data_IF_019433275220
#
_entry.id   IF_019433275220
#
_cell.length_a   1.000
_cell.length_b   1.000
_cell.length_c   1.000
_cell.angle_alpha   90.00
_cell.angle_beta   90.00
_cell.angle_gamma   90.00
#
_symmetry.space_group_name_H-M   'P 1'
#
loop_
_entity.id
_entity.type
_entity.pdbx_description
1 polymer ?
#
# COMPACT_ATOMS: atom_id res chain seq x y z
N UNK A 1 -13.01 53.94 33.67
CA UNK A 1 -10.88 53.59 33.81
C UNK A 1 -11.08 52.48 32.57
N UNK A 2 -9.43 53.24 31.96
CA UNK A 2 -8.88 52.85 31.47
C UNK A 2 -9.48 52.00 29.73
N UNK A 3 -8.96 53.02 28.78
CA UNK A 3 -9.42 52.53 26.98
C UNK A 3 -7.86 51.19 27.42
N UNK A 4 -7.98 50.57 25.82
CA UNK A 4 -6.80 49.97 25.42
C UNK A 4 -7.48 49.84 23.77
N UNK A 5 -7.58 51.00 22.90
CA UNK A 5 -7.48 50.51 21.63
C UNK A 5 -6.05 50.21 20.88
N UNK A 6 -5.48 49.76 19.83
CA UNK A 6 -4.45 49.60 19.23
C UNK A 6 -4.47 49.51 17.94
N UNK A 7 -4.00 50.06 17.17
CA UNK A 7 -4.46 50.31 15.52
C UNK A 7 -3.15 49.64 14.98
N UNK A 8 -3.08 49.25 13.70
CA UNK A 8 -2.01 48.88 12.49
C UNK A 8 -1.04 49.58 12.98
N UNK A 9 0.60 48.66 12.29
CA UNK A 9 1.19 48.53 11.04
C UNK A 9 2.02 47.64 10.83
N UNK A 10 2.43 47.64 9.35
CA UNK A 10 2.67 46.41 8.21
C UNK A 10 4.46 46.00 9.08
N UNK A 11 4.15 44.94 8.37
CA UNK A 11 5.61 44.42 8.40
C UNK A 11 5.43 43.53 6.68
N UNK A 12 5.89 44.50 6.18
CA UNK A 12 6.23 43.95 4.31
C UNK A 12 7.22 42.55 5.02
N UNK A 13 6.55 41.52 4.43
CA UNK A 13 7.91 40.31 4.00
C UNK A 13 6.77 39.57 2.94
N UNK A 14 7.36 40.42 1.79
CA UNK A 14 6.97 39.32 0.37
C UNK A 14 7.61 38.39 0.16
N UNK A 15 7.12 37.23 1.33
CA UNK A 15 7.38 35.86 1.50
C UNK A 15 6.26 35.42 -0.34
N UNK A 16 6.81 35.06 -1.42
CA UNK A 16 5.99 34.42 -2.67
C UNK A 16 5.61 33.07 -2.06
N UNK A 17 4.75 32.63 -1.47
CA UNK A 17 4.39 31.60 -0.73
C UNK A 17 3.16 30.38 -1.54
N UNK A 18 3.75 29.98 -2.74
CA UNK A 18 3.88 29.20 -3.46
C UNK A 18 3.90 27.73 -2.32
N UNK A 19 2.79 27.98 -1.73
CA UNK A 19 2.67 26.34 -0.62
C UNK A 19 1.90 25.84 -1.53
N UNK A 20 2.60 24.37 -2.11
CA UNK A 20 1.66 23.45 -3.30
C UNK A 20 0.74 22.15 -2.21
N UNK A 21 0.19 22.48 -1.27
CA UNK A 21 -0.92 22.05 -0.88
C UNK A 21 -2.00 22.33 -1.25
N UNK A 22 -2.81 20.75 -1.39
CA UNK A 22 -4.02 20.87 -1.68
C UNK A 22 -5.55 21.32 -0.91
N UNK A 23 -4.81 22.58 0.34
CA UNK A 23 -5.67 22.68 0.83
C UNK A 23 -6.43 24.17 0.64
N UNK A 24 -5.73 24.74 -0.75
CA UNK A 24 -7.07 26.30 -1.04
C UNK A 24 -8.09 25.49 -1.96
N UNK A 25 -8.63 24.47 -1.45
CA UNK A 25 -9.74 23.82 -2.74
C UNK A 25 -11.00 23.91 -1.92
N UNK A 26 -10.92 23.47 -0.89
CA UNK A 26 -12.32 23.35 -0.08
C UNK A 26 -13.14 24.28 0.12
N UNK A 27 -13.07 25.47 -0.39
CA UNK A 27 -13.93 26.37 -0.79
C UNK A 27 -15.14 26.17 -1.20
N UNK A 28 -15.58 25.04 -2.07
CA UNK A 28 -16.26 25.28 -3.30
C UNK A 28 -17.34 23.67 -2.80
N UNK A 29 -17.49 23.10 -1.95
CA UNK A 29 -17.72 22.32 -1.73
C UNK A 29 -19.25 22.11 -1.00
N UNK A 30 -20.03 23.23 -1.11
CA UNK A 30 -21.44 23.35 -0.44
C UNK A 30 -22.14 23.40 -1.45
N UNK A 31 -22.79 22.22 -2.00
CA UNK A 31 -24.15 22.04 -2.55
C UNK A 31 -24.98 21.33 -1.59
N UNK A 32 -26.20 21.17 -1.19
CA UNK A 32 -26.94 20.27 -0.29
C UNK A 32 -27.37 19.30 -1.02
N UNK A 33 -27.10 17.97 -1.53
CA UNK A 33 -28.47 17.47 -2.29
C UNK A 33 -29.43 16.48 -0.93
N UNK A 34 -30.39 16.49 -1.03
CA UNK A 34 -31.54 16.21 -0.25
C UNK A 34 -31.28 14.26 -0.26
N UNK A 35 -31.80 13.30 0.70
CA UNK A 35 -31.68 12.32 0.73
C UNK A 35 -33.01 11.64 -0.08
N UNK A 36 -32.93 9.89 -0.86
CA UNK A 36 -34.64 9.42 -1.58
C UNK A 36 -34.14 8.34 -0.43
N UNK A 37 -35.21 8.32 0.56
CA UNK A 37 -35.79 7.10 0.93
C UNK A 37 -35.43 5.63 0.82
N UNK A 38 -35.74 5.49 2.00
CA UNK A 38 -35.20 3.43 2.54
C UNK A 38 -36.35 3.20 1.59
N UNK A 39 -35.85 1.77 1.28
CA UNK A 39 -37.02 0.10 1.10
C UNK A 39 -36.52 -1.15 1.48
N UNK A 40 -36.46 -1.75 2.55
CA UNK A 40 -36.61 -3.10 2.70
C UNK A 40 -37.01 -3.96 2.17
N UNK A 41 -35.92 -4.91 2.05
CA UNK A 41 -36.81 -6.16 1.86
C UNK A 41 -36.10 -7.38 2.74
N UNK A 42 -36.77 -8.27 2.93
CA UNK A 42 -36.76 -9.63 4.04
C UNK A 42 -36.10 -9.95 3.76
N UNK A 43 -35.46 -11.17 4.86
CA UNK A 43 -34.67 -12.71 4.61
C UNK A 43 -35.24 -13.63 4.11
N UNK A 44 -35.34 -14.88 3.71
CA UNK A 44 -35.36 -15.88 3.38
C UNK A 44 -34.11 -17.02 3.01
N UNK A 45 -33.57 -18.46 3.35
CA UNK A 45 -33.82 -19.26 4.24
C UNK A 45 -33.00 -20.09 3.82
N UNK A 46 -32.37 -20.66 4.76
CA UNK A 46 -31.49 -22.11 4.33
C UNK A 46 -32.16 -23.17 4.16
N UNK A 47 -31.25 -24.04 3.45
CA UNK A 47 -31.10 -25.57 3.51
C UNK A 47 -29.36 -26.66 3.72
N UNK A 48 -29.94 -27.08 4.50
CA UNK A 48 -28.39 -28.39 4.45
C UNK A 48 -28.87 -29.16 3.82
N UNK A 49 -27.64 -29.68 2.79
CA UNK A 49 -28.41 -31.14 3.15
C UNK A 49 -26.57 -31.88 3.16
N UNK A 50 -26.24 -32.49 4.22
CA UNK A 50 -25.47 -33.73 3.88
C UNK A 50 -25.52 -35.49 4.23
N UNK A 51 -25.06 -36.29 3.31
CA UNK A 51 -24.77 -37.44 3.98
C UNK A 51 -23.38 -38.05 3.13
N UNK A 52 -22.41 -38.43 4.00
CA UNK A 52 -22.09 -39.64 4.54
C UNK A 52 -21.71 -40.71 3.61
N UNK A 53 -20.18 -41.21 3.42
CA UNK A 53 -19.66 -42.92 4.04
C UNK A 53 -20.21 -43.47 2.97
N UNK A 54 -18.96 -44.54 2.82
CA UNK A 54 -17.98 -45.37 3.12
C UNK A 54 -16.97 -46.13 2.19
N UNK A 55 -15.98 -46.36 3.12
CA UNK A 55 -15.55 -47.69 2.72
C UNK A 55 -14.18 -47.62 0.79
N UNK A 56 -12.76 -48.35 1.52
CA UNK A 56 -11.88 -49.52 1.51
C UNK A 56 -11.33 -49.68 0.30
N UNK A 57 -10.07 -49.88 1.09
CA UNK A 57 -9.14 -51.27 0.63
C UNK A 57 -8.34 -51.22 -0.74
N UNK A 58 -6.78 -51.20 -0.46
CA UNK A 58 -6.09 -52.24 -1.07
C UNK A 58 -4.61 -52.11 -1.40
N UNK A 59 -4.15 -52.98 -1.04
CA UNK A 59 -2.54 -53.24 -0.90
C UNK A 59 -0.93 -52.81 -2.06
N UNK A 60 -0.28 -52.19 -1.12
CA UNK A 60 1.47 -52.74 -1.63
C UNK A 60 1.20 -54.20 -2.68
N UNK A 61 2.56 -54.32 -2.90
CA UNK A 61 4.15 -54.02 -2.73
C UNK A 61 5.58 -53.77 -3.62
N UNK A 62 5.79 -53.41 -3.21
CA UNK A 62 7.59 -53.73 -3.03
C UNK A 62 8.59 -52.74 -4.49
N UNK A 63 9.56 -52.85 -4.21
CA UNK A 63 11.23 -52.88 -4.82
C UNK A 63 11.63 -52.06 -6.15
N UNK A 64 12.77 -50.95 -5.96
CA UNK A 64 14.01 -51.06 -5.70
C UNK A 64 15.08 -50.26 -5.69
N UNK A 65 16.32 -50.08 -5.04
CA UNK A 65 17.50 -49.70 -5.48
C UNK A 65 17.45 -47.93 -6.00
N UNK A 66 18.23 -47.26 -4.73
CA UNK A 66 19.47 -46.81 -4.84
C UNK A 66 21.12 -47.43 -5.45
N UNK A 67 22.10 -46.37 -5.70
CA UNK A 67 22.37 -45.03 -5.47
C UNK A 67 23.33 -44.46 -6.39
N UNK A 68 24.30 -43.21 -6.00
CA UNK A 68 25.27 -42.64 -5.88
C UNK A 68 25.79 -42.22 -7.03
N UNK A 69 26.70 -41.14 -7.53
CA UNK A 69 27.33 -39.82 -6.07
C UNK A 69 27.87 -38.42 -6.96
N UNK A 70 28.69 -37.86 -5.97
CA UNK A 70 29.66 -36.88 -6.57
C UNK A 70 29.21 -35.63 -6.35
N UNK A 71 29.74 -34.79 -5.51
CA UNK A 71 30.05 -33.67 -5.11
C UNK A 71 30.68 -32.69 -6.45
N UNK A 72 30.68 -31.77 -6.43
CA UNK A 72 32.07 -30.28 -6.16
C UNK A 72 31.26 -28.94 -6.05
N UNK A 73 31.69 -28.38 -4.63
CA UNK A 73 31.50 -27.10 -4.63
C UNK A 73 31.89 -25.90 -5.72
N UNK A 74 32.18 -25.19 -5.65
CA UNK A 74 32.71 -23.49 -5.65
C UNK A 74 31.84 -22.00 -6.23
N UNK A 75 32.05 -21.31 -5.02
CA UNK A 75 32.45 -20.10 -5.25
C UNK A 75 31.21 -18.54 -5.46
N UNK A 76 30.89 -18.01 -4.85
CA UNK A 76 30.06 -16.77 -4.89
C UNK A 76 30.91 -16.01 -5.74
N UNK A 77 29.62 -15.20 -5.62
CA UNK A 77 30.02 -13.19 -6.08
C UNK A 77 28.84 -12.79 -6.09
N UNK A 78 29.14 -11.95 -4.92
CA UNK A 78 27.98 -10.89 -4.21
C UNK A 78 27.97 -9.68 -5.32
N UNK A 79 26.53 -9.17 -6.19
CA UNK A 79 26.07 -7.83 -6.51
C UNK A 79 25.15 -7.46 -5.91
N UNK A 80 25.81 -6.50 -5.01
CA UNK A 80 24.56 -5.06 -4.00
C UNK A 80 23.97 -4.31 -5.18
N UNK A 81 22.02 -4.33 -5.23
CA UNK A 81 21.81 -3.16 -5.75
C UNK A 81 20.42 -3.36 -4.79
N UNK A 82 20.29 -1.76 -4.11
CA UNK A 82 19.42 -1.31 -3.36
C UNK A 82 18.50 -0.60 -4.28
N UNK A 83 17.12 -0.38 -3.57
CA UNK A 83 15.92 0.29 -3.93
C UNK A 83 14.92 0.35 -3.98
N UNK A 84 14.37 0.51 -2.95
CA UNK A 84 12.46 1.36 -2.78
C UNK A 84 11.35 0.29 -2.56
N UNK A 85 10.92 0.15 -1.44
CA UNK A 85 9.53 -0.32 -1.03
C UNK A 85 8.61 0.13 -1.80
N UNK A 86 7.10 -0.44 -1.56
CA UNK A 86 7.04 -0.80 -0.64
C UNK A 86 5.83 -2.32 -1.84
N UNK A 87 6.67 -3.15 -2.23
CA UNK A 87 5.74 -4.41 -2.75
C UNK A 87 5.36 -4.94 -1.76
N UNK A 88 4.10 -5.42 -1.63
CA UNK A 88 3.40 -6.62 -0.94
C UNK A 88 4.31 -7.46 -1.61
N UNK A 89 5.53 -7.97 -1.27
CA UNK A 89 6.22 -9.18 -1.42
C UNK A 89 4.91 -10.24 -0.34
N UNK A 90 3.92 -10.48 -1.60
CA UNK A 90 3.35 -11.89 -1.62
C UNK A 90 4.37 -13.24 -1.26
N UNK A 91 4.54 -13.04 -0.10
CA UNK A 91 5.42 -14.44 0.50
C UNK A 91 4.80 -15.86 -0.84
N UNK A 92 5.18 -15.94 -1.84
CA UNK A 92 5.03 -16.88 -2.80
C UNK A 92 5.79 -18.44 -2.52
N UNK A 93 5.17 -19.06 -1.84
CA UNK A 93 5.66 -20.54 -1.72
C UNK A 93 5.78 -21.32 -2.79
N UNK A 94 6.35 -20.47 -3.67
CA UNK A 94 7.03 -21.60 -5.18
C UNK A 94 8.20 -22.76 -4.28
N UNK A 95 7.23 -23.79 -4.18
CA UNK A 95 7.81 -25.14 -3.57
C UNK A 95 8.79 -25.14 -2.56
N UNK A 96 8.59 -25.34 -1.43
CA UNK A 96 9.15 -25.97 -0.38
C UNK A 96 9.60 -27.47 -0.68
N UNK A 97 10.17 -28.04 -1.64
CA UNK A 97 10.83 -29.20 -1.56
C UNK A 97 12.20 -28.57 0.00
N UNK A 98 11.67 -29.08 0.78
CA UNK A 98 12.52 -29.06 1.94
C UNK A 98 13.87 -29.38 1.76
N UNK A 99 14.53 -28.46 1.15
CA UNK A 99 16.08 -28.68 0.67
C UNK A 99 16.75 -27.75 1.80
N UNK A 100 17.05 -27.95 3.10
CA UNK A 100 17.98 -27.93 3.85
C UNK A 100 19.35 -26.54 3.32
N UNK A 101 19.26 -25.90 2.29
CA UNK A 101 20.39 -25.51 1.69
C UNK A 101 19.88 -23.78 1.72
N UNK A 102 18.71 -23.60 2.00
CA UNK A 102 18.01 -21.82 2.60
C UNK A 102 18.79 -21.13 3.74
N UNK A 103 18.55 -19.86 3.88
CA UNK A 103 19.14 -19.33 5.39
C UNK A 103 17.93 -19.48 5.44
N UNK A 104 17.76 -19.69 6.83
CA UNK A 104 16.59 -19.45 7.89
C UNK A 104 15.60 -18.71 7.45
N UNK A 105 14.35 -19.37 7.43
CA UNK A 105 13.33 -18.21 7.40
C UNK A 105 13.29 -17.11 8.48
N UNK A 106 13.47 -17.54 9.92
CA UNK A 106 13.13 -16.64 10.81
C UNK A 106 14.45 -15.43 10.35
N UNK A 107 16.13 -15.48 9.58
CA UNK A 107 16.86 -14.76 9.40
C UNK A 107 16.18 -13.52 8.12
N UNK A 108 15.65 -14.17 7.65
CA UNK A 108 14.60 -13.69 6.11
C UNK A 108 13.87 -12.72 7.20
N UNK A 109 12.81 -13.00 7.50
CA UNK A 109 11.94 -12.06 8.37
C UNK A 109 12.73 -11.33 9.25
N UNK A 110 13.49 -11.55 10.01
CA UNK A 110 14.38 -10.51 10.78
C UNK A 110 15.06 -9.15 9.77
N UNK A 111 15.73 -9.94 8.67
CA UNK A 111 16.37 -8.56 7.98
C UNK A 111 14.58 -7.96 7.43
N UNK A 112 14.04 -8.73 6.49
CA UNK A 112 12.86 -7.97 6.13
C UNK A 112 12.10 -7.09 7.14
N UNK A 113 12.08 -7.13 8.51
CA UNK A 113 11.55 -6.25 9.19
C UNK A 113 12.28 -5.37 9.79
N UNK A 114 13.67 -5.66 10.29
CA UNK A 114 14.70 -4.70 10.63
C UNK A 114 15.13 -3.58 8.90
N UNK A 115 15.47 -4.05 7.68
CA UNK A 115 14.98 -2.94 6.90
C UNK A 115 13.74 -2.49 6.73
N UNK A 116 12.72 -2.68 6.81
CA UNK A 116 11.38 -1.58 6.87
C UNK A 116 11.63 -1.21 8.05
N UNK A 117 12.09 -0.98 8.99
CA UNK A 117 12.58 -0.39 10.18
C UNK A 117 13.16 0.69 10.51
N UNK A 118 14.30 0.21 9.32
CA UNK A 118 15.64 1.28 8.75
C UNK A 118 14.94 2.54 7.88
N UNK A 119 14.33 2.23 6.94
CA UNK A 119 13.39 2.76 5.47
C UNK A 119 12.18 3.26 6.45
N UNK A 120 11.97 2.89 7.25
CA UNK A 120 10.35 3.36 7.84
C UNK A 120 10.06 4.96 7.44
N UNK A 121 11.21 5.99 7.76
CA UNK A 121 11.29 7.79 7.63
C UNK A 121 10.39 8.20 6.09
N UNK A 122 11.09 6.70 4.97
CA UNK A 122 10.89 7.56 3.78
C UNK A 122 8.96 6.94 3.89
N UNK A 123 8.70 5.49 4.53
CA UNK A 123 7.15 5.19 4.10
C UNK A 123 6.60 6.22 4.79
N UNK A 124 6.95 6.97 6.13
CA UNK A 124 6.05 7.81 6.58
C UNK A 124 5.87 9.10 5.63
N UNK A 125 7.25 9.69 5.46
CA UNK A 125 6.74 10.40 4.31
C UNK A 125 6.21 9.98 2.95
N UNK A 126 6.12 9.05 2.07
CA UNK A 126 5.38 8.67 1.04
C UNK A 126 4.08 8.68 1.42
N UNK A 127 3.37 7.80 3.02
CA UNK A 127 2.07 8.06 3.06
C UNK A 127 1.73 9.67 3.22
N UNK A 128 2.31 10.28 4.10
CA UNK A 128 2.03 11.67 4.02
C UNK A 128 1.79 12.85 2.90
N UNK A 129 2.30 12.21 1.97
CA UNK A 129 2.38 12.27 0.39
C UNK A 129 0.92 12.16 -0.24
N UNK A 130 0.88 10.61 0.13
CA UNK A 130 -0.35 9.75 -0.39
C UNK A 130 -2.07 10.66 0.39
N UNK A 131 -1.08 10.84 1.37
CA UNK A 131 -2.70 12.12 1.76
C UNK A 131 -2.83 13.25 1.67
N UNK A 132 -1.97 13.98 0.80
CA UNK A 132 -1.81 15.06 -0.20
C UNK A 132 -1.54 16.36 0.45
N UNK A 133 -0.51 15.76 2.16
CA UNK A 133 0.63 16.78 2.90
C UNK A 133 2.02 17.22 2.42
N UNK A 134 2.14 18.46 1.55
CA UNK A 134 3.37 19.05 0.62
C UNK A 134 3.70 19.95 1.69
N UNK A 135 4.16 20.71 2.36
CA UNK A 135 4.51 21.60 3.52
C UNK A 135 5.81 22.45 2.25
N UNK A 136 6.27 21.88 1.49
CA UNK A 136 7.55 22.17 0.85
C UNK A 136 7.19 22.49 -0.68
N UNK A 137 7.27 24.30 -0.70
CA UNK A 137 7.35 24.40 -2.17
C UNK A 137 7.84 24.15 -3.40
N UNK A 138 7.25 24.00 -4.11
CA UNK A 138 7.26 23.38 -5.50
C UNK A 138 8.71 24.29 -6.52
N UNK A 139 9.53 23.99 -7.07
CA UNK A 139 10.64 24.67 -7.49
C UNK A 139 10.74 24.71 -8.87
N UNK A 140 10.94 25.67 -10.03
CA UNK A 140 10.94 26.20 -11.10
C UNK A 140 12.27 24.85 -12.17
N UNK A 141 12.08 24.08 -12.31
CA UNK A 141 13.24 23.32 -12.82
C UNK A 141 13.58 23.28 -14.65
N UNK A 142 14.78 24.01 -14.68
CA UNK A 142 14.62 23.85 -16.67
C UNK A 142 16.05 22.79 -16.74
N UNK A 143 15.07 21.65 -17.65
CA UNK A 143 15.96 20.48 -18.16
C UNK A 143 16.47 21.54 -19.62
N UNK A 144 17.56 21.63 -19.52
CA UNK A 144 18.52 22.29 -21.02
C UNK A 144 18.78 21.41 -22.13
N UNK A 145 18.27 20.28 -21.70
CA UNK A 145 18.39 19.40 -23.41
C UNK A 145 16.99 19.16 -23.62
N UNK A 146 15.99 19.64 -23.39
CA UNK A 146 14.35 19.21 -23.66
C UNK A 146 14.31 20.39 -23.99
N UNK A 147 14.51 21.64 -24.91
CA UNK A 147 13.44 23.17 -24.90
C UNK A 147 12.03 23.11 -25.09
N UNK A 148 11.30 22.77 -23.97
CA UNK A 148 10.46 22.45 -23.50
C UNK A 148 9.55 23.13 -22.01
N UNK A 149 8.65 24.14 -22.02
CA UNK A 149 8.02 24.60 -21.24
C UNK A 149 8.52 24.53 -19.31
N UNK A 150 8.72 25.11 -18.51
CA UNK A 150 9.14 24.97 -17.40
C UNK A 150 8.39 23.86 -16.48
N UNK A 151 8.98 22.46 -16.13
CA UNK A 151 7.84 21.61 -15.04
C UNK A 151 8.40 21.87 -13.73
N UNK A 152 7.29 22.39 -13.06
CA UNK A 152 7.64 22.53 -11.34
C UNK A 152 7.76 21.66 -10.25
N UNK A 153 8.85 21.08 -10.47
CA UNK A 153 9.40 19.76 -8.99
C UNK A 153 9.33 20.40 -8.03
N UNK A 154 8.78 18.86 -7.20
CA UNK A 154 8.78 19.05 -5.81
C UNK A 154 10.28 18.54 -5.52
N UNK A 155 10.66 19.03 -4.38
CA UNK A 155 12.24 19.10 -3.63
C UNK A 155 11.65 17.30 -3.09
N UNK A 156 13.11 16.48 -3.73
CA UNK A 156 13.45 15.35 -2.85
C UNK A 156 12.95 14.86 -1.39
N UNK A 157 12.13 13.44 -1.44
CA UNK A 157 11.75 13.20 -0.36
C UNK A 157 12.90 13.00 0.79
N UNK A 158 13.72 13.54 0.73
CA UNK A 158 15.17 13.08 2.02
C UNK A 158 14.89 14.84 2.61
N UNK A 159 15.00 15.59 1.42
CA UNK A 159 14.38 16.93 2.18
C UNK A 159 13.17 17.03 2.97
N UNK A 160 12.44 16.41 2.73
CA UNK A 160 11.09 16.21 3.20
C UNK A 160 11.15 15.53 4.44
N UNK A 161 11.81 14.53 4.21
CA UNK A 161 12.25 13.51 5.65
C UNK A 161 13.01 14.61 6.85
N UNK A 162 14.30 15.21 5.99
CA UNK A 162 14.86 16.24 6.78
C UNK A 162 13.96 17.51 7.30
N UNK A 163 12.85 17.79 6.70
CA UNK A 163 11.63 18.80 7.19
C UNK A 163 10.88 17.83 8.40
N UNK A 164 10.18 16.56 8.06
CA UNK A 164 9.74 15.88 9.11
C UNK A 164 10.65 15.77 10.74
N UNK A 165 11.97 15.71 10.65
CA UNK A 165 12.51 15.54 11.43
C UNK A 165 13.18 16.55 12.50
N UNK A 166 13.32 17.66 11.56
CA UNK A 166 14.03 18.95 11.86
C UNK A 166 12.33 19.50 13.12
N UNK A 167 11.01 18.63 12.55
CA UNK A 167 9.63 19.57 12.81
C UNK A 167 9.32 19.03 14.48
N UNK A 168 9.33 17.25 14.30
CA UNK A 168 8.97 16.53 15.02
C UNK A 168 10.07 15.54 16.14
N UNK A 169 11.52 15.97 15.43
CA UNK A 169 12.37 15.05 16.32
C UNK A 169 12.56 13.59 15.28
N UNK A 170 13.34 13.05 16.11
CA UNK A 170 13.55 11.78 15.98
C UNK A 170 12.53 10.28 16.06
N UNK A 171 12.07 10.38 17.50
CA UNK A 171 11.16 9.93 17.78
C UNK A 171 9.53 10.02 16.91
N UNK A 172 9.53 11.65 16.47
CA UNK A 172 8.14 11.95 15.54
C UNK A 172 7.90 10.77 14.09
N UNK A 173 9.45 10.39 13.23
CA UNK A 173 9.63 9.92 12.55
C UNK A 173 9.55 8.65 12.26
N UNK A 174 9.07 7.70 13.49
CA UNK A 174 8.85 6.27 13.66
C UNK A 174 7.22 6.46 14.25
N UNK A 175 6.56 7.72 14.14
CA UNK A 175 4.97 7.07 14.71
C UNK A 175 4.27 6.69 13.13
N UNK A 176 3.52 5.18 13.64
CA UNK A 176 2.95 4.60 13.45
C UNK A 176 3.97 3.28 13.25
N UNK A 177 4.95 2.59 13.49
CA UNK A 177 6.22 2.04 13.34
C UNK A 177 5.75 0.51 14.18
N UNK A 178 5.06 1.06 14.69
CA UNK A 178 4.97 -0.11 16.40
C UNK A 178 3.53 -0.76 15.15
N UNK A 179 2.17 -0.18 14.96
CA UNK A 179 1.28 -0.55 14.14
C UNK A 179 1.74 -1.54 12.46
N UNK A 180 2.64 -0.99 11.79
CA UNK A 180 3.49 -1.52 11.00
C UNK A 180 4.34 -2.67 11.11
N UNK A 181 4.93 -2.68 12.07
CA UNK A 181 5.67 -3.74 13.03
C UNK A 181 5.05 -5.00 13.08
N UNK A 182 3.53 -5.07 13.88
CA UNK A 182 2.63 -6.01 14.19
C UNK A 182 1.90 -6.08 13.63
N UNK A 183 1.74 -5.54 12.19
CA UNK A 183 1.06 -6.66 10.84
C UNK A 183 2.49 -7.06 10.18
N UNK A 184 3.59 -6.58 10.34
CA UNK A 184 4.36 -7.61 9.82
C UNK A 184 4.36 -8.94 10.29
N UNK A 185 4.52 -8.40 11.50
CA UNK A 185 4.89 -10.51 12.48
C UNK A 185 3.18 -10.88 12.20
N UNK A 186 2.12 -10.51 12.59
CA UNK A 186 0.54 -11.37 12.03
C UNK A 186 0.91 -11.71 10.88
N UNK A 187 1.02 -11.01 9.35
CA UNK A 187 1.33 -11.64 8.50
C UNK A 187 2.11 -12.82 7.84
N UNK A 188 3.76 -13.03 8.66
CA UNK A 188 4.44 -14.01 9.21
C UNK A 188 3.86 -15.26 9.48
N UNK A 189 3.25 -15.07 10.72
CA UNK A 189 2.30 -15.71 11.11
C UNK A 189 1.15 -16.80 11.10
N UNK A 190 0.50 -15.85 10.03
CA UNK A 190 -0.34 -16.66 9.66
C UNK A 190 -0.46 -16.70 8.38
N UNK A 191 0.99 -16.33 7.29
CA UNK A 191 1.79 -17.43 6.55
C UNK A 191 1.37 -19.23 6.50
N UNK A 192 2.00 -19.70 7.79
CA UNK A 192 2.34 -20.66 7.74
C UNK A 192 1.05 -21.43 8.35
N UNK A 193 0.20 -20.78 9.25
CA UNK A 193 -0.94 -21.10 9.92
C UNK A 193 -1.95 -21.69 8.87
N UNK A 194 -2.21 -20.73 7.69
CA UNK A 194 -3.16 -20.22 7.35
C UNK A 194 -3.70 -21.45 6.55
N UNK A 195 -2.50 -21.74 5.59
CA UNK A 195 -2.08 -22.70 4.69
C UNK A 195 -2.22 -24.34 5.14
N UNK A 196 -1.65 -24.53 6.78
CA UNK A 196 -1.75 -25.67 7.08
C UNK A 196 -3.44 -25.70 7.99
N UNK A 197 -4.18 -24.81 8.19
CA UNK A 197 -5.28 -25.18 8.99
C UNK A 197 -6.69 -25.39 7.90
N UNK A 198 -6.59 -24.41 6.55
CA UNK A 198 -7.23 -24.90 5.29
C UNK A 198 -6.83 -25.92 4.54
N UNK A 199 -5.84 -27.05 4.98
CA UNK A 199 -5.18 -28.29 4.06
C UNK A 199 -5.14 -27.73 2.45
N UNK A 200 -4.97 -26.60 1.86
CA UNK A 200 -4.75 -26.24 0.67
C UNK A 200 -3.40 -26.65 0.11
N UNK A 201 -3.13 -27.92 -0.17
CA UNK A 201 -1.55 -28.29 0.02
C UNK A 201 -1.50 -27.93 -1.84
N UNK A 202 0.10 -27.50 -1.88
CA UNK A 202 0.42 -27.43 -3.17
C UNK A 202 -0.15 -28.49 -4.07
N UNK A 203 -0.19 -28.06 -5.35
CA UNK A 203 -0.81 -28.85 -6.37
C UNK A 203 0.53 -29.57 -6.64
N UNK A 204 0.23 -30.84 -6.20
CA UNK A 204 1.40 -32.07 -6.33
C UNK A 204 1.45 -32.04 -8.21
N UNK A 205 2.01 -31.80 -8.72
CA UNK A 205 2.58 -32.06 -10.07
C UNK A 205 2.58 -33.54 -10.63
N UNK A 206 2.26 -34.25 -11.63
CA UNK A 206 2.11 -35.28 -11.80
C UNK A 206 3.27 -35.54 -12.74
N UNK A 207 4.63 -36.10 -13.04
CA UNK A 207 5.51 -36.48 -13.34
C UNK A 207 5.34 -35.94 -15.05
N UNK A 208 4.05 -36.35 -16.03
CA UNK A 208 3.92 -36.61 -17.10
C UNK A 208 2.60 -35.17 -17.64
N UNK A 209 2.68 -33.89 -16.91
CA UNK A 209 1.80 -33.01 -17.22
C UNK A 209 2.52 -31.47 -17.73
N UNK A 210 2.87 -31.19 -18.64
CA UNK A 210 2.40 -29.90 -19.28
C UNK A 210 1.96 -28.74 -18.62
N UNK A 211 2.56 -27.66 -18.27
CA UNK A 211 1.96 -26.59 -17.58
C UNK A 211 0.65 -26.43 -18.32
N UNK A 212 -0.15 -26.69 -17.05
CA UNK A 212 -1.98 -27.00 -17.48
C UNK A 212 -2.25 -25.83 -16.32
N UNK A 213 -3.90 -25.18 -16.87
CA UNK A 213 -4.44 -24.40 -16.53
C UNK A 213 -5.09 -24.28 -15.21
N UNK A 214 -5.10 -25.70 -15.13
CA UNK A 214 -5.86 -25.86 -13.75
C UNK A 214 -4.80 -26.17 -12.55
N UNK A 215 -3.07 -26.31 -12.87
CA UNK A 215 -2.31 -26.01 -11.96
C UNK A 215 -2.45 -24.41 -11.74
N UNK A 216 -2.47 -23.38 -12.69
CA UNK A 216 -2.80 -22.65 -12.62
C UNK A 216 -3.74 -21.69 -11.96
N UNK A 217 -4.83 -22.43 -12.09
CA UNK A 217 -6.12 -21.53 -11.29
C UNK A 217 -6.45 -22.11 -10.03
N UNK A 218 -5.64 -23.59 -9.82
CA UNK A 218 -5.69 -23.85 -8.34
C UNK A 218 -4.29 -23.04 -7.35
N UNK A 219 -3.09 -23.05 -8.34
CA UNK A 219 -2.66 -21.67 -7.29
C UNK A 219 -2.80 -20.50 -6.98
N UNK A 220 -4.03 -19.87 -8.01
CA UNK A 220 -4.42 -18.12 -8.21
C UNK A 220 -5.28 -18.37 -6.98
N UNK A 221 -6.51 -19.40 -7.16
CA UNK A 221 -6.91 -19.70 -6.08
C UNK A 221 -6.74 -19.50 -4.92
N UNK A 222 -5.96 -20.40 -4.29
CA UNK A 222 -4.96 -20.50 -2.86
C UNK A 222 -4.52 -19.27 -2.52
N UNK A 223 -4.10 -18.26 -3.58
CA UNK A 223 -3.05 -17.55 -3.10
C UNK A 223 -3.51 -16.41 -2.94
N UNK A 224 -5.12 -16.06 -3.97
CA UNK A 224 -5.99 -15.41 -3.64
C UNK A 224 -6.68 -15.29 -2.27
N UNK A 225 -6.82 -16.65 -1.82
CA UNK A 225 -7.28 -17.09 -0.70
C UNK A 225 -6.48 -16.22 0.82
N UNK A 226 -5.67 -17.11 0.30
CA UNK A 226 -4.56 -16.40 1.47
C UNK A 226 -4.39 -14.56 1.81
N UNK A 227 -4.10 -14.46 0.80
CA UNK A 227 -4.29 -12.75 0.51
C UNK A 227 -5.58 -12.29 1.39
N UNK A 228 -6.45 -12.75 0.40
CA UNK A 228 -7.70 -12.26 1.44
C UNK A 228 -7.94 -12.44 2.74
N UNK A 229 -7.52 -13.33 3.47
CA UNK A 229 -7.26 -13.68 4.58
C UNK A 229 -6.55 -12.81 5.60
N UNK A 230 -4.78 -13.03 5.14
CA UNK A 230 -4.36 -11.60 5.62
C UNK A 230 -4.44 -10.32 5.73
N UNK A 231 -5.17 -9.68 4.21
CA UNK A 231 -5.30 -8.02 4.20
C UNK A 231 -6.47 -8.19 5.24
N UNK A 232 -7.47 -8.92 5.68
CA UNK A 232 -8.58 -8.71 6.40
C UNK A 232 -7.95 -8.34 7.51
N UNK A 233 -7.22 -9.58 8.07
CA UNK A 233 -6.57 -9.13 9.49
C UNK A 233 -5.39 -8.55 9.54
N UNK A 234 -4.41 -8.12 8.80
CA UNK A 234 -3.57 -6.88 9.04
C UNK A 234 -4.28 -5.77 8.40
N UNK A 235 -5.47 -5.44 7.85
CA UNK A 235 -5.93 -4.15 7.75
C UNK A 235 -6.48 -3.18 9.06
N UNK A 236 -6.69 -3.42 10.01
CA UNK A 236 -7.14 -2.64 11.13
C UNK A 236 -5.78 -1.90 11.39
N UNK A 237 -4.60 -2.94 11.24
CA UNK A 237 -3.39 -1.60 12.07
C UNK A 237 -3.03 -1.10 11.23
N UNK A 238 -3.01 -1.47 9.48
CA UNK A 238 -2.62 0.03 8.34
C UNK A 238 -3.32 1.12 8.76
N UNK A 239 -4.78 0.82 8.82
CA UNK A 239 -5.78 1.79 9.24
C UNK A 239 -5.37 2.88 10.29
N UNK A 240 -4.36 2.15 11.15
CA UNK A 240 -3.77 2.74 12.82
C UNK A 240 -2.65 3.55 12.28
N UNK A 241 -1.74 2.91 11.48
CA UNK A 241 -0.61 3.56 11.13
C UNK A 241 -0.60 4.70 10.55
N UNK A 242 -1.46 4.54 9.55
CA UNK A 242 -1.98 5.62 8.57
C UNK A 242 -2.46 7.07 9.41
N UNK A 243 -3.24 6.40 10.42
CA UNK A 243 -3.67 7.88 11.19
C UNK A 243 -2.97 8.30 12.38
N UNK A 244 -1.96 7.55 12.92
CA UNK A 244 -0.28 8.03 13.63
C UNK A 244 0.24 8.65 12.60
N UNK A 245 0.53 8.61 11.50
CA UNK A 245 1.79 9.29 10.56
C UNK A 245 0.85 10.54 10.32
N UNK A 246 -0.48 10.44 9.89
CA UNK A 246 -1.64 11.91 9.31
C UNK A 246 -1.19 12.86 11.09
N UNK A 247 -1.39 12.40 12.47
CA UNK A 247 -1.14 13.34 13.16
C UNK A 247 -0.19 14.11 13.20
N UNK A 248 0.81 13.62 12.50
CA UNK A 248 2.01 14.84 12.23
C UNK A 248 2.05 16.30 11.45
N UNK A 249 0.97 16.11 10.50
CA UNK A 249 0.49 17.66 10.14
C UNK A 249 -0.45 18.14 10.65
N UNK A 250 -1.30 18.14 11.73
CA UNK A 250 -2.24 19.24 12.99
C UNK A 250 -1.36 19.07 14.49
N UNK A 251 -0.22 18.28 14.31
CA UNK A 251 0.86 18.03 15.40
C UNK A 251 -0.65 17.71 16.78
N UNK A 252 -1.35 16.20 16.33
CA UNK A 252 -2.18 15.85 17.43
C UNK A 252 -1.90 14.80 18.25
N UNK A 253 -2.63 14.24 19.45
CA UNK A 253 -2.27 13.58 19.85
C UNK A 253 -2.88 12.40 20.01
N UNK A 254 -4.38 12.69 18.92
CA UNK A 254 -5.50 11.69 19.13
C UNK A 254 -4.93 10.06 19.42
N UNK A 255 -3.96 9.70 18.68
CA UNK A 255 -3.60 8.06 18.18
C UNK A 255 -2.63 7.71 18.88
N UNK A 256 -2.64 7.42 20.67
CA UNK A 256 -1.35 7.28 21.26
C UNK A 256 -1.44 5.62 21.52
N UNK A 257 -0.19 5.32 21.24
CA UNK A 257 0.13 3.59 21.25
C UNK A 257 -0.94 2.59 20.08
N UNK A 258 -0.63 1.15 20.27
CA UNK A 258 -1.06 0.69 19.06
C UNK A 258 -3.01 0.41 19.61
N UNK A 259 -2.90 -0.62 20.76
CA UNK A 259 -3.80 -0.32 21.68
C UNK A 259 -4.78 0.91 21.49
N UNK A 260 -4.49 1.53 22.24
CA UNK A 260 -5.28 2.62 22.40
C UNK A 260 -5.37 3.26 21.33
N UNK A 261 -5.29 3.23 19.99
CA UNK A 261 -5.16 3.95 18.90
C UNK A 261 -6.13 3.46 18.72
N UNK A 262 -6.71 1.35 18.23
CA UNK A 262 -7.71 0.54 17.90
C UNK A 262 -8.40 0.82 18.81
N UNK A 263 -8.26 1.03 19.81
CA UNK A 263 -9.94 0.53 20.45
C UNK A 263 -10.16 2.50 20.44
N UNK A 264 -9.65 3.68 20.25
CA UNK A 264 -10.39 5.31 20.32
C UNK A 264 -11.29 4.46 18.58
N UNK A 265 -10.82 4.48 17.37
CA UNK A 265 -11.31 4.03 16.36
C UNK A 265 -12.61 3.11 16.57
N UNK A 266 -12.70 2.23 16.95
CA UNK A 266 -13.23 1.31 17.18
C UNK A 266 -14.46 1.63 18.19
N UNK A 267 -14.35 2.40 18.94
CA UNK A 267 -14.98 3.50 19.89
C UNK A 267 -15.85 4.40 19.33
N UNK A 268 -14.91 5.22 18.47
CA UNK A 268 -15.30 6.60 17.99
C UNK A 268 -15.96 5.84 16.71
N UNK A 269 -15.79 5.46 16.32
CA UNK A 269 -16.31 5.30 14.36
C UNK A 269 -16.82 4.01 13.81
N UNK A 270 -16.88 2.98 14.73
CA UNK A 270 -17.06 1.70 15.04
C UNK A 270 -16.30 0.84 14.64
N UNK A 271 -16.39 -0.32 14.19
CA UNK A 271 -15.84 -1.57 13.24
C UNK A 271 -15.70 -0.94 11.89
N UNK A 272 -16.70 -0.06 10.64
CA UNK A 272 -16.30 0.33 9.75
C UNK A 272 -15.24 1.06 9.84
N UNK A 273 -14.56 2.06 10.41
CA UNK A 273 -13.71 2.73 10.72
C UNK A 273 -12.40 1.80 10.54
N UNK A 274 -12.38 1.10 11.25
CA UNK A 274 -11.44 -0.26 11.01
C UNK A 274 -10.65 -0.43 9.84
N UNK A 275 -12.45 -0.62 8.73
CA UNK A 275 -11.98 -1.62 8.03
C UNK A 275 -12.40 -0.56 6.29
N UNK A 276 -12.09 0.87 6.97
CA UNK A 276 -12.32 2.48 5.69
C UNK A 276 -10.90 2.10 5.08
N UNK A 277 -11.56 1.76 3.53
CA UNK A 277 -10.14 1.87 2.53
C UNK A 277 -9.81 0.43 2.38
N UNK A 278 -10.92 -0.68 2.62
CA UNK A 278 -10.15 -2.51 2.56
C UNK A 278 -10.87 -2.72 1.47
N UNK A 279 -11.82 -2.48 0.81
CA UNK A 279 -11.89 -2.66 -0.92
C UNK A 279 -10.69 -2.52 -1.87
N UNK A 280 -10.48 -0.68 -1.90
CA UNK A 280 -9.10 -0.46 -2.55
C UNK A 280 -8.05 -1.44 -2.56
N UNK A 281 -7.53 -1.64 -1.39
CA UNK A 281 -6.58 -2.01 -0.76
C UNK A 281 -6.56 -3.73 -1.00
N UNK A 282 -7.62 -4.47 -1.08
CA UNK A 282 -7.82 -5.85 -1.73
C UNK A 282 -7.65 -6.03 -3.10
N UNK A 283 -8.63 -5.11 -3.51
CA UNK A 283 -8.48 -5.09 -4.75
C UNK A 283 -6.80 -4.52 -5.69
N UNK A 284 -6.12 -3.81 -5.36
CA UNK A 284 -4.48 -3.67 -5.66
C UNK A 284 -4.03 -4.52 -4.97
N UNK A 285 -4.12 -5.36 -4.28
CA UNK A 285 -3.25 -6.53 -3.94
C UNK A 285 -3.50 -7.59 -4.93
N UNK A 286 -4.93 -8.17 -4.85
CA UNK A 286 -5.50 -9.08 -5.57
C UNK A 286 -4.90 -8.73 -7.26
N UNK A 287 -5.21 -7.76 -7.91
CA UNK A 287 -4.57 -7.02 -9.12
C UNK A 287 -3.33 -7.53 -9.36
N UNK A 288 -2.20 -7.07 -8.84
CA UNK A 288 -1.10 -7.41 -9.01
C UNK A 288 -0.69 -9.13 -8.54
N UNK A 289 -1.10 -9.52 -7.71
CA UNK A 289 -1.61 -11.17 -7.70
C UNK A 289 -1.63 -11.42 -9.15
N UNK A 290 -2.74 -11.09 -9.50
CA UNK A 290 -3.19 -11.79 -10.69
C UNK A 290 -2.41 -11.23 -12.29
N UNK A 291 -2.31 -10.20 -12.11
CA UNK A 291 -1.01 -9.50 -13.63
C UNK A 291 0.06 -10.41 -13.22
N UNK A 292 0.56 -10.79 -12.00
CA UNK A 292 2.25 -11.16 -11.85
C UNK A 292 2.04 -12.84 -11.96
N UNK A 293 0.67 -13.45 -11.48
CA UNK A 293 0.76 -15.08 -12.01
C UNK A 293 0.54 -15.61 -13.31
N UNK A 294 -0.76 -14.27 -13.96
CA UNK A 294 -0.81 -14.58 -15.05
C UNK A 294 -0.01 -14.63 -16.30
N UNK A 295 0.74 -13.11 -16.19
CA UNK A 295 2.02 -12.15 -17.04
C UNK A 295 3.10 -13.87 -16.72
N UNK A 296 3.85 -14.34 -16.00
CA UNK A 296 4.44 -15.26 -15.36
C UNK A 296 4.47 -16.50 -15.71
N UNK A 297 3.17 -16.80 -16.04
CA UNK A 297 2.94 -18.14 -16.83
C UNK A 297 3.01 -17.58 -18.39
N UNK A 298 2.10 -16.89 -19.01
CA UNK A 298 2.39 -16.68 -19.79
C UNK A 298 3.61 -16.40 -20.37
N UNK A 299 4.86 -15.48 -19.89
CA UNK A 299 6.39 -15.51 -20.25
C UNK A 299 6.88 -17.00 -20.08
N UNK A 300 6.45 -18.19 -19.13
CA UNK A 300 6.76 -19.62 -18.96
C UNK A 300 6.48 -20.17 -20.33
N UNK A 301 5.12 -20.02 -20.80
CA UNK A 301 4.69 -20.79 -21.85
C UNK A 301 5.42 -20.37 -23.44
N UNK A 302 5.56 -19.03 -23.52
CA UNK A 302 5.84 -18.75 -24.72
C UNK A 302 7.61 -18.38 -25.15
N UNK A 303 8.04 -18.71 -23.69
CA UNK A 303 9.89 -18.20 -23.55
C UNK A 303 10.59 -19.14 -23.14
N UNK A 304 11.24 -20.40 -23.23
CA UNK A 304 11.86 -21.46 -22.68
C UNK A 304 13.16 -20.56 -21.95
N UNK A 305 12.80 -20.43 -20.91
CA UNK A 305 13.99 -19.39 -19.76
C UNK A 305 14.45 -20.69 -19.04
N UNK A 306 15.13 -19.80 -18.36
CA UNK A 306 16.16 -21.15 -16.98
C UNK A 306 15.26 -20.62 -15.95
N UNK A 307 15.83 -20.88 -14.94
CA UNK A 307 15.15 -20.93 -13.49
C UNK A 307 15.39 -19.49 -13.22
N UNK A 308 16.23 -19.16 -13.25
CA UNK A 308 17.05 -17.95 -12.87
C UNK A 308 16.41 -16.89 -13.71
N UNK A 309 16.09 -16.97 -14.85
CA UNK A 309 15.47 -15.91 -15.26
C UNK A 309 14.08 -15.72 -15.28
N UNK A 310 13.68 -17.15 -15.44
CA UNK A 310 12.19 -16.91 -14.34
C UNK A 310 12.06 -15.90 -13.20
N UNK A 311 12.81 -16.19 -11.80
CA UNK A 311 13.08 -15.67 -10.61
C UNK A 311 12.79 -14.09 -11.09
N UNK A 312 13.71 -13.87 -11.58
CA UNK A 312 14.11 -11.96 -12.16
C UNK A 312 12.82 -11.54 -13.01
N UNK A 313 12.74 -11.89 -14.02
CA UNK A 313 11.06 -11.83 -14.81
C UNK A 313 10.07 -11.78 -13.62
N UNK A 314 10.01 -12.56 -12.76
CA UNK A 314 8.94 -12.93 -11.80
C UNK A 314 8.48 -11.46 -10.98
N UNK A 315 9.53 -11.03 -11.06
CA UNK A 315 10.10 -10.16 -9.68
C UNK A 315 10.21 -8.76 -10.56
N UNK A 316 10.47 -8.26 -12.12
CA UNK A 316 10.20 -7.28 -12.80
C UNK A 316 8.68 -6.90 -13.25
N UNK A 317 8.09 -8.23 -13.51
CA UNK A 317 6.76 -8.24 -13.22
C UNK A 317 5.21 -7.70 -12.41
N UNK A 318 6.34 -8.14 -11.44
CA UNK A 318 5.15 -7.98 -10.05
C UNK A 318 5.64 -6.49 -9.89
N UNK A 319 6.78 -5.80 -10.02
CA UNK A 319 7.33 -4.17 -9.69
C UNK A 319 6.53 -3.47 -10.81
N UNK A 320 6.20 -3.71 -11.99
CA UNK A 320 5.27 -3.31 -12.96
C UNK A 320 3.95 -3.59 -12.70
N UNK A 321 3.16 -4.63 -12.39
CA UNK A 321 1.98 -4.86 -11.87
C UNK A 321 1.49 -3.85 -10.34
N UNK A 322 2.52 -3.80 -9.57
CA UNK A 322 2.14 -2.45 -8.40
C UNK A 322 2.25 -0.86 -8.87
N UNK A 323 3.03 -0.73 -10.04
CA UNK A 323 3.04 0.55 -10.71
C UNK A 323 1.63 0.94 -11.09
N UNK A 324 0.87 -0.34 -12.03
CA UNK A 324 -0.77 0.00 -12.46
C UNK A 324 -1.47 -0.49 -11.18
N UNK A 325 -1.28 -1.04 -10.28
CA UNK A 325 -2.25 -1.43 -9.10
C UNK A 325 -2.09 0.32 -7.82
N UNK A 326 -1.42 0.78 -8.35
CA UNK A 326 -0.75 2.29 -7.28
C UNK A 326 -2.55 3.25 -6.68
N UNK A 327 -2.82 3.34 -8.07
CA UNK A 327 -3.51 4.11 -7.65
C UNK A 327 -4.78 3.75 -6.54
N UNK A 328 -4.88 2.46 -6.26
CA UNK A 328 -5.71 1.79 -5.53
C UNK A 328 -4.84 1.85 -4.09
N UNK A 329 -3.78 2.03 -3.93
CA UNK A 329 -2.78 1.77 -2.50
C UNK A 329 -3.54 3.59 -2.20
N UNK A 330 -2.80 4.30 -3.16
CA UNK A 330 -3.18 5.49 -2.85
C UNK A 330 -5.01 5.77 -2.20
N UNK A 331 -6.00 5.46 -2.96
CA UNK A 331 -7.15 5.50 -2.54
C UNK A 331 -7.33 5.14 -1.40
N UNK A 332 -6.84 3.76 -0.94
CA UNK A 332 -6.58 3.28 0.35
C UNK A 332 -6.21 4.52 1.62
N UNK A 333 -4.94 4.61 0.80
CA UNK A 333 -4.50 5.63 2.00
C UNK A 333 -5.37 7.27 2.44
N UNK A 334 -5.74 7.73 1.60
CA UNK A 334 -6.71 8.50 2.04
C UNK A 334 -8.21 8.09 2.20
N UNK A 335 -9.02 6.80 1.76
CA UNK A 335 -9.60 6.33 2.80
C UNK A 335 -9.55 5.77 4.31
N UNK A 336 -8.54 5.09 4.29
CA UNK A 336 -8.34 4.99 5.81
C UNK A 336 -8.10 6.19 6.72
N UNK A 337 -7.64 7.45 6.34
CA UNK A 337 -7.95 8.91 6.84
C UNK A 337 -9.12 9.06 7.65
N UNK A 338 -9.97 9.24 6.10
CA UNK A 338 -11.33 9.50 6.38
C UNK A 338 -11.96 9.38 7.40
N UNK A 339 -12.70 10.29 7.55
CA UNK A 339 -13.52 10.50 9.21
C UNK A 339 -12.76 10.13 10.76
N UNK A 340 -11.43 10.54 10.25
CA UNK A 340 -10.74 10.59 11.28
C UNK A 340 -10.73 11.86 11.67
N UNK A 341 -10.90 12.49 13.04
CA UNK A 341 -10.52 13.85 13.53
C UNK A 341 -9.18 14.45 13.94
N UNK A 342 -8.30 14.89 12.64
CA UNK A 342 -7.16 15.11 12.03
C UNK A 342 -7.12 16.12 10.91
N UNK A 343 -6.27 17.09 11.07
CA UNK A 343 -6.25 18.01 10.21
C UNK A 343 -5.77 17.78 8.59
N UNK A 344 -4.99 16.49 8.76
CA UNK A 344 -4.77 16.04 7.64
C UNK A 344 -5.98 15.75 6.60
N UNK A 345 -7.03 14.65 7.54
CA UNK A 345 -8.43 14.23 6.95
C UNK A 345 -9.58 14.64 6.85
N UNK A 346 -9.40 15.75 7.28
CA UNK A 346 -10.41 17.25 7.37
C UNK A 346 -10.32 18.45 6.62
N UNK A 347 -11.31 18.70 5.80
CA UNK A 347 -10.96 19.93 4.80
C UNK A 347 -10.66 20.70 5.53
N UNK A 348 -9.89 21.62 5.29
CA UNK A 348 -9.65 21.90 3.94
C UNK A 348 -8.48 21.03 3.18
N UNK A 349 -7.94 20.38 3.66
CA UNK A 349 -6.52 19.33 3.14
C UNK A 349 -7.10 18.41 2.16
N UNK A 350 -8.35 17.31 2.87
CA UNK A 350 -8.84 16.31 2.07
C UNK A 350 -10.48 16.39 2.24
N UNK A 351 -11.38 16.26 1.10
CA UNK A 351 -12.52 16.22 1.33
C UNK A 351 -12.69 14.74 2.09
N UNK A 352 -13.98 14.64 2.40
CA UNK A 352 -14.78 13.61 2.82
C UNK A 352 -15.86 12.65 1.79
N UNK A 353 -14.62 11.57 1.88
CA UNK A 353 -15.64 10.25 1.19
C UNK A 353 -16.38 9.24 1.50
N UNK A 354 -17.25 9.02 1.09
CA UNK A 354 -17.91 8.12 1.97
C UNK A 354 -18.36 6.45 0.76
N UNK A 355 -17.81 6.36 -0.31
CA UNK A 355 -16.94 5.40 -1.19
C UNK A 355 -16.23 5.80 -2.07
N UNK A 356 -15.08 4.61 -1.74
CA UNK A 356 -13.53 4.61 -2.53
C UNK A 356 -13.96 4.91 -3.33
N UNK A 357 -15.14 4.64 -4.68
CA UNK A 357 -15.30 4.85 -6.25
C UNK A 357 -15.32 6.43 -6.37
N UNK A 358 -15.72 7.20 -5.31
CA UNK A 358 -15.49 8.90 -5.36
C UNK A 358 -14.48 9.07 -5.26
N UNK A 359 -13.78 8.18 -3.98
CA UNK A 359 -12.13 8.66 -3.74
C UNK A 359 -11.25 8.63 -5.50
N UNK A 360 -11.50 7.36 -5.60
CA UNK A 360 -10.33 6.99 -6.89
C UNK A 360 -10.84 8.24 -8.04
N UNK A 361 -12.18 8.46 -8.55
CA UNK A 361 -12.95 9.85 -9.34
C UNK A 361 -11.91 10.95 -8.93
N UNK A 362 -12.12 11.53 -8.26
CA UNK A 362 -11.95 12.74 -7.28
C UNK A 362 -9.96 12.79 -7.57
N UNK A 363 -9.55 11.81 -7.03
CA UNK A 363 -7.93 11.41 -7.31
C UNK A 363 -7.75 11.86 -8.89
N UNK A 364 -8.57 10.76 -9.97
CA UNK A 364 -8.05 11.15 -11.26
C UNK A 364 -7.89 12.41 -11.78
N UNK A 365 -9.53 12.78 -11.41
CA UNK A 365 -10.23 14.45 -11.80
C UNK A 365 -9.29 15.23 -11.37
N UNK A 366 -8.14 15.45 -10.40
CA UNK A 366 -7.16 16.15 -9.74
C UNK A 366 -5.71 15.65 -9.88
N UNK A 367 -5.93 14.99 -10.97
CA UNK A 367 -4.40 14.06 -11.16
C UNK A 367 -3.71 13.71 -10.38
N UNK A 368 -4.25 13.41 -9.11
CA UNK A 368 -2.91 12.86 -7.63
C UNK A 368 -3.22 11.41 -7.52
N UNK A 369 -3.39 10.48 -8.62
CA UNK A 369 -3.69 9.25 -8.50
C UNK A 369 -2.36 8.70 -7.95
N UNK A 370 -1.22 9.38 -8.45
CA UNK A 370 -0.03 9.10 -8.80
C UNK A 370 1.15 9.39 -7.13
N UNK A 371 0.18 10.39 -6.85
CA UNK A 371 0.73 10.84 -5.84
C UNK A 371 1.73 9.85 -4.56
N UNK A 372 3.31 9.93 -4.53
CA UNK A 372 3.87 9.37 -3.65
C UNK A 372 4.47 7.89 -4.81
N UNK A 373 4.52 7.91 -6.29
CA UNK A 373 4.45 7.07 -6.42
C UNK A 373 6.38 6.99 -6.98
N UNK A 374 6.76 8.34 -7.09
CA UNK A 374 8.17 8.14 -7.73
C UNK A 374 8.17 9.50 -6.54
N UNK A 375 9.12 9.18 -5.20
CA UNK A 375 9.59 10.06 -4.43
C UNK A 375 10.64 10.78 -4.74
N UNK A 376 11.83 10.27 -5.63
CA UNK A 376 13.02 10.97 -5.54
C UNK A 376 12.61 12.22 -7.20
N UNK A 377 11.35 11.57 -7.88
CA UNK A 377 11.49 12.50 -9.24
C UNK A 377 9.76 13.05 -8.76
N UNK A 378 9.74 14.16 -8.40
CA UNK A 378 8.28 14.87 -8.05
C UNK A 378 7.71 15.75 -8.83
N UNK A 379 7.18 15.54 -9.61
CA UNK A 379 6.52 16.97 -9.98
C UNK A 379 4.28 17.30 -10.18
N UNK A 380 4.80 18.39 -10.51
CA UNK A 380 3.05 18.76 -9.84
C UNK A 380 2.61 18.31 -11.51
N UNK A 381 1.29 17.49 -11.60
CA UNK A 381 0.61 17.28 -12.37
C UNK A 381 0.16 18.62 -13.07
N UNK A 382 -0.40 18.77 -14.12
CA UNK A 382 -0.42 19.61 -15.07
C UNK A 382 -1.71 19.96 -14.90
N UNK A 383 -2.52 19.33 -14.43
CA UNK A 383 -4.50 19.72 -13.90
C UNK A 383 -4.17 20.51 -12.68
N UNK A 384 -3.42 20.94 -11.95
CA UNK A 384 -3.42 21.60 -11.08
C UNK A 384 -2.56 22.93 -11.58
N UNK A 385 -1.52 23.06 -12.22
CA UNK A 385 -1.13 24.15 -12.72
C UNK A 385 -1.56 25.14 -13.36
N UNK A 386 -2.27 24.11 -14.27
CA UNK A 386 -3.79 25.01 -15.04
C UNK A 386 -5.08 25.72 -14.11
N UNK A 387 -5.19 25.12 -13.05
CA UNK A 387 -6.43 25.47 -12.29
C UNK A 387 -5.55 26.21 -11.30
N UNK A 388 -4.15 26.35 -11.24
CA UNK A 388 -3.83 27.55 -10.33
C UNK A 388 -4.00 29.37 -11.14
N UNK A 389 -3.43 28.33 -12.33
CA UNK A 389 -3.54 29.63 -13.19
C UNK A 389 -4.77 30.49 -13.53
N UNK A 390 -5.80 30.02 -13.66
CA UNK A 390 -7.42 30.09 -14.31
C UNK A 390 -7.53 30.77 -12.37
N UNK A 391 -7.08 30.61 -11.58
CA UNK A 391 -7.69 30.84 -9.99
C UNK A 391 -6.66 32.70 -10.29
N UNK A 392 -5.63 32.44 -10.29
CA UNK A 392 -4.80 33.81 -10.71
C UNK A 392 -5.05 34.53 -11.83
N UNK A 393 -6.27 34.10 -13.08
CA UNK A 393 -6.82 35.50 -13.72
C UNK A 393 -8.16 35.81 -13.20
N UNK A 394 -9.35 34.94 -12.82
CA UNK A 394 -9.98 35.63 -12.17
C UNK A 394 -9.97 36.43 -10.47
N UNK A 395 -9.02 36.50 -9.91
CA UNK A 395 -8.61 37.15 -9.06
C UNK A 395 -7.88 38.60 -9.23
N UNK A 396 -7.34 38.57 -10.53
CA UNK A 396 -6.32 39.81 -11.37
C UNK A 396 -7.73 40.66 -12.01
N UNK A 397 -9.00 40.00 -12.48
CA UNK A 397 -9.65 40.74 -13.50
C UNK A 397 -10.55 40.80 -12.33
#
# INVERSE_FOLDING_TARGET
MAHREYNSRDGQSEGLGLGGGDADNSVRMRRPTPPPLAVQHERAGTMVVELAVDTSRSMRPANQQQPADRDQLGISREENCQGSELVVASSHPSNQIQDHRGPNQMVRFCLRVGYNALLYPYEMAKVLIQLGHEPLQAKPFFMRLFQRRPRLFLPSVHQYVQHIQNRDGYTGMYRGLTARLTASVVDYLLGDLLLTALHFAPYKRGPEEGLSFKEFLWNLTRNSLRLATVVFITHPFYVVMVRQIAQFVGREHVYEGLVGSLMTVAQREGCAGLFAGMVPRLLGEWSVLFITSALSHLCRRLLPMTDLQHQYNTVVIQMMASLVAYPLEVTCACMAGTGAPLTACEPPSMPLYNHWVDCLADLYARGGQNRGAYLFWRTVPRNQLLRNKEIYTIKSS
#
